data_IF_836947625203
#
_entry.id   IF_836947625203
#
_cell.length_a   1.000
_cell.length_b   1.000
_cell.length_c   1.000
_cell.angle_alpha   90.00
_cell.angle_beta   90.00
_cell.angle_gamma   90.00
#
_symmetry.space_group_name_H-M   'P 1'
#
loop_
_entity.id
_entity.type
_entity.pdbx_description
1 polymer ?
#
# COMPACT_ATOMS: atom_id res chain seq x y z
N UNK A 1 44.07 1.66 13.06
CA UNK A 1 42.79 2.94 13.25
C UNK A 1 42.01 2.94 14.73
N UNK A 2 41.76 4.20 15.27
CA UNK A 2 41.44 4.17 16.36
C UNK A 2 39.67 3.92 16.55
N UNK A 3 39.22 2.90 17.21
CA UNK A 3 38.15 2.56 16.94
C UNK A 3 36.85 3.71 17.64
N UNK A 4 37.74 4.52 18.48
CA UNK A 4 36.84 5.58 19.27
C UNK A 4 36.48 6.36 17.90
N UNK A 5 37.63 6.73 16.74
CA UNK A 5 37.11 7.81 15.92
C UNK A 5 36.16 7.01 15.11
N UNK A 6 35.93 5.82 14.62
CA UNK A 6 35.03 4.98 13.93
C UNK A 6 33.80 5.12 14.35
N UNK A 7 33.56 5.08 15.66
CA UNK A 7 32.58 5.17 16.52
C UNK A 7 32.03 6.30 16.73
N UNK A 8 33.07 7.26 16.82
CA UNK A 8 32.45 9.14 16.54
C UNK A 8 31.77 8.93 15.28
N UNK A 9 32.37 8.71 14.48
CA UNK A 9 31.55 9.04 12.89
C UNK A 9 30.18 8.37 12.53
N UNK A 10 29.90 7.11 13.35
CA UNK A 10 28.64 6.56 13.26
C UNK A 10 28.07 7.26 14.20
N UNK A 11 28.49 7.44 15.64
CA UNK A 11 27.49 8.41 16.07
C UNK A 11 26.95 10.07 15.27
N UNK A 12 27.56 10.67 14.73
CA UNK A 12 27.20 11.84 13.55
C UNK A 12 26.34 11.47 12.66
N UNK A 13 26.41 9.89 11.93
CA UNK A 13 25.70 9.85 11.10
C UNK A 13 24.39 9.14 11.28
N UNK A 14 24.40 8.44 12.99
CA UNK A 14 22.82 8.38 13.37
C UNK A 14 22.14 9.48 13.48
N UNK A 15 22.99 10.83 14.21
CA UNK A 15 22.41 11.68 14.76
C UNK A 15 22.01 12.35 13.21
N UNK A 16 23.13 13.04 12.29
CA UNK A 16 21.98 13.52 10.79
C UNK A 16 20.89 12.24 10.47
N UNK A 17 20.76 11.45 10.26
CA UNK A 17 19.74 10.70 9.85
C UNK A 17 18.68 10.24 10.85
N UNK A 18 18.61 10.80 12.23
CA UNK A 18 17.58 11.12 12.95
C UNK A 18 17.13 12.44 13.14
N UNK A 19 17.94 13.13 12.38
CA UNK A 19 17.42 14.94 12.04
C UNK A 19 16.77 14.99 10.64
N UNK A 20 17.22 14.25 9.80
CA UNK A 20 16.53 13.95 8.40
C UNK A 20 14.80 13.32 9.14
N UNK A 21 14.70 12.71 9.53
CA UNK A 21 13.52 11.57 9.95
C UNK A 21 12.42 12.64 10.50
N UNK A 22 12.87 13.43 11.90
CA UNK A 22 12.28 14.35 12.24
C UNK A 22 11.68 15.56 11.14
N UNK A 23 12.69 16.54 9.96
CA UNK A 23 12.60 17.03 9.46
C UNK A 23 11.34 16.45 7.93
N UNK A 24 11.59 15.37 7.65
CA UNK A 24 10.71 14.29 6.64
C UNK A 24 8.98 14.14 7.30
N UNK A 25 9.39 13.75 8.45
CA UNK A 25 7.81 13.44 9.25
C UNK A 25 6.85 15.11 9.07
N UNK A 26 8.35 16.04 9.56
CA UNK A 26 7.09 17.28 9.69
C UNK A 26 7.42 17.78 8.05
N UNK A 27 7.60 17.45 7.25
CA UNK A 27 7.31 17.90 6.16
C UNK A 27 5.60 17.10 5.05
N UNK A 28 5.95 15.70 5.78
CA UNK A 28 4.57 14.59 5.41
C UNK A 28 3.20 15.55 6.45
N UNK A 29 3.63 16.15 7.46
CA UNK A 29 2.60 17.06 7.95
C UNK A 29 1.46 17.66 7.67
N UNK A 30 2.90 18.98 7.08
CA UNK A 30 2.17 20.06 6.88
C UNK A 30 1.15 19.60 4.52
N UNK A 31 2.01 18.59 3.98
CA UNK A 31 1.69 17.89 2.86
C UNK A 31 -0.03 17.36 3.43
N UNK A 32 -0.02 16.88 4.27
CA UNK A 32 -1.40 16.50 4.76
C UNK A 32 -2.41 17.25 5.30
N UNK A 33 -1.80 18.23 5.71
CA UNK A 33 -2.91 20.02 6.02
C UNK A 33 -2.95 20.11 4.77
N UNK A 34 -2.65 20.50 3.84
CA UNK A 34 -2.55 20.89 2.64
C UNK A 34 -3.74 19.97 1.78
N UNK A 35 -3.49 19.00 1.74
CA UNK A 35 -4.52 17.75 1.53
C UNK A 35 -5.78 18.22 1.58
N UNK A 36 -5.82 18.02 3.45
CA UNK A 36 -7.42 18.15 3.86
C UNK A 36 -8.09 18.86 3.02
N UNK A 37 -6.92 20.54 3.06
CA UNK A 37 -7.65 21.85 2.61
C UNK A 37 -8.34 21.66 1.26
N UNK A 38 -7.34 21.18 0.43
CA UNK A 38 -7.77 20.53 -0.66
C UNK A 38 -9.01 19.85 -1.12
N UNK A 39 -9.34 18.98 -0.20
CA UNK A 39 -10.65 18.06 -0.14
C UNK A 39 -11.30 18.84 0.75
N UNK A 40 -11.95 19.88 1.65
CA UNK A 40 -12.43 20.79 1.91
C UNK A 40 -13.04 21.58 0.39
N UNK A 41 -11.92 22.35 -0.24
CA UNK A 41 -12.45 23.06 -1.34
C UNK A 41 -13.39 22.21 -1.89
N UNK A 42 -12.67 21.27 -2.45
CA UNK A 42 -13.46 20.07 -3.58
C UNK A 42 -15.11 20.27 -3.08
N UNK A 43 -15.12 19.75 -2.07
CA UNK A 43 -16.51 19.33 -1.22
C UNK A 43 -17.56 20.64 -1.28
N UNK A 44 -16.79 21.76 -1.31
CA UNK A 44 -17.71 22.93 -1.28
C UNK A 44 -17.83 23.48 -2.73
N UNK A 45 -17.21 23.30 -3.65
CA UNK A 45 -16.83 23.34 -5.10
C UNK A 45 -17.80 22.41 -5.54
N UNK A 46 -18.11 21.17 -5.85
CA UNK A 46 -19.25 20.02 -6.17
C UNK A 46 -19.75 19.94 -5.10
N UNK A 47 -20.77 19.72 -5.56
CA UNK A 47 -22.37 18.80 -5.06
C UNK A 47 -22.25 17.37 -4.98
N UNK A 48 -21.26 17.16 -6.21
CA UNK A 48 -21.43 15.54 -6.75
C UNK A 48 -19.87 15.41 -6.70
N UNK A 49 -19.47 15.31 -5.56
CA UNK A 49 -18.62 15.01 -5.15
C UNK A 49 -17.48 13.66 -5.59
N UNK A 50 -18.50 12.58 -6.39
CA UNK A 50 -18.13 11.59 -7.22
C UNK A 50 -18.11 11.69 -8.36
N UNK A 51 -18.50 12.71 -9.16
CA UNK A 51 -18.11 12.71 -10.62
C UNK A 51 -16.73 13.85 -10.32
N UNK A 52 -16.57 14.83 -9.78
CA UNK A 52 -15.30 15.35 -9.54
C UNK A 52 -14.26 14.11 -9.33
N UNK A 53 -14.22 13.71 -8.55
CA UNK A 53 -13.19 12.80 -8.74
C UNK A 53 -13.48 12.04 -9.59
N UNK A 54 -13.90 11.26 -9.82
CA UNK A 54 -13.93 9.87 -11.37
C UNK A 54 -13.40 11.25 -11.84
N UNK A 55 -12.88 12.24 -12.64
CA UNK A 55 -12.67 13.35 -13.41
C UNK A 55 -11.05 12.96 -13.38
N UNK A 56 -10.43 13.24 -11.89
CA UNK A 56 -9.64 13.96 -11.33
C UNK A 56 -8.73 12.63 -11.18
N UNK A 57 -9.57 11.19 -10.60
CA UNK A 57 -8.53 10.18 -10.43
C UNK A 57 -8.65 9.70 -11.86
N UNK A 58 -9.27 10.01 -12.91
CA UNK A 58 -8.42 9.05 -14.38
C UNK A 58 -7.25 9.09 -14.68
N UNK A 59 -6.48 9.70 -14.21
CA UNK A 59 -4.70 9.73 -14.20
C UNK A 59 -4.21 9.68 -13.41
N UNK A 60 -5.20 9.23 -11.77
CA UNK A 60 -4.19 9.33 -10.21
C UNK A 60 -4.02 7.89 -10.70
N UNK A 61 -2.98 7.23 -11.21
CA UNK A 61 -2.65 5.68 -10.49
C UNK A 61 -1.88 6.16 -9.26
N UNK A 62 -2.23 5.55 -8.34
CA UNK A 62 -1.42 6.07 -6.86
C UNK A 62 -0.56 5.81 -7.26
N UNK A 63 0.91 6.30 -6.55
CA UNK A 63 2.81 6.59 -7.00
C UNK A 63 2.85 5.06 -6.36
N UNK A 64 2.15 4.58 -5.03
CA UNK A 64 2.44 3.55 -3.85
C UNK A 64 2.87 2.07 -4.15
N UNK A 65 2.28 1.95 -5.34
CA UNK A 65 2.56 0.58 -5.77
C UNK A 65 2.84 0.51 -7.77
N UNK A 66 4.02 0.69 -8.00
CA UNK A 66 4.35 0.68 -9.12
C UNK A 66 4.03 -0.46 -10.38
N UNK A 67 3.26 -0.11 -11.35
CA UNK A 67 3.08 -1.76 -11.63
C UNK A 67 3.88 -2.41 -11.96
N UNK A 68 3.46 -3.82 -11.53
CA UNK A 68 4.84 -4.95 -11.39
C UNK A 68 4.99 -5.32 -9.87
N UNK A 69 4.59 -4.50 -9.27
CA UNK A 69 5.22 -4.40 -7.64
C UNK A 69 3.87 -5.53 -6.74
N UNK A 70 2.51 -4.83 -7.32
CA UNK A 70 1.41 -5.60 -6.94
C UNK A 70 1.41 -6.94 -7.13
N UNK A 71 1.99 -7.72 -8.33
CA UNK A 71 1.64 -8.86 -9.09
C UNK A 71 2.63 -9.59 -8.44
N UNK A 72 4.16 -9.09 -8.01
CA UNK A 72 5.02 -9.99 -7.20
C UNK A 72 4.68 -9.87 -5.83
N UNK A 73 3.90 -8.79 -4.60
CA UNK A 73 3.22 -9.16 -3.68
C UNK A 73 2.28 -9.98 -3.29
N UNK A 74 1.51 -10.24 -4.69
CA UNK A 74 0.29 -11.15 -4.23
C UNK A 74 0.84 -12.56 -4.66
N UNK A 75 1.89 -12.67 -5.74
CA UNK A 75 2.85 -14.18 -5.80
C UNK A 75 3.46 -14.44 -4.48
N UNK A 76 3.98 -13.28 -3.56
CA UNK A 76 5.01 -13.92 -2.90
C UNK A 76 3.77 -13.99 -1.68
N UNK A 77 2.84 -13.28 -0.95
CA UNK A 77 1.42 -13.91 0.05
C UNK A 77 1.17 -15.59 -0.18
N UNK A 78 1.02 -15.39 -1.60
CA UNK A 78 0.30 -16.68 -2.13
C UNK A 78 1.37 -18.11 -1.83
N UNK A 79 2.74 -17.29 -2.33
CA UNK A 79 4.09 -18.47 -2.27
C UNK A 79 4.08 -18.62 -0.46
N UNK A 80 4.07 -17.67 0.06
CA UNK A 80 3.55 -17.73 1.62
C UNK A 80 2.71 -18.24 2.74
N UNK A 81 1.46 -18.55 1.83
CA UNK A 81 0.33 -19.42 2.34
C UNK A 81 0.60 -21.08 2.09
N UNK A 82 1.75 -21.41 0.92
CA UNK A 82 2.09 -22.44 0.94
C UNK A 82 0.34 -23.63 0.40
N UNK A 83 -0.10 -22.93 -0.34
CA UNK A 83 -1.41 -24.05 -0.85
C UNK A 83 -2.64 -23.84 -0.18
N UNK A 84 -2.64 -22.67 1.19
CA UNK A 84 -3.71 -22.42 1.78
C UNK A 84 -4.71 -21.08 0.92
N UNK A 85 -6.20 -21.52 1.13
CA UNK A 85 -6.64 -20.53 0.92
C UNK A 85 -6.25 -18.94 1.56
N UNK A 86 -6.32 -17.93 0.88
CA UNK A 86 -5.88 -16.79 1.26
C UNK A 86 -6.99 -15.60 0.66
N UNK A 87 -7.35 -14.49 1.65
CA UNK A 87 -8.23 -13.23 1.48
C UNK A 87 -7.36 -12.28 0.84
N UNK A 88 -8.12 -11.54 -0.31
CA UNK A 88 -7.59 -9.79 -0.39
C UNK A 88 -7.22 -9.15 0.69
N UNK A 89 -7.76 -9.18 1.79
CA UNK A 89 -7.33 -8.44 3.00
C UNK A 89 -6.42 -9.31 3.60
N UNK A 90 -5.92 -10.41 3.51
CA UNK A 90 -4.56 -11.37 4.44
C UNK A 90 -3.39 -10.59 3.06
N UNK A 91 -4.01 -10.83 1.69
CA UNK A 91 -2.38 -10.07 0.88
C UNK A 91 -2.58 -8.60 1.23
N UNK A 92 -3.73 -7.99 1.59
CA UNK A 92 -3.11 -6.49 1.73
C UNK A 92 -2.87 -5.83 3.12
N UNK A 93 -2.69 -6.95 4.15
CA UNK A 93 -2.15 -6.67 5.51
C UNK A 93 -0.82 -6.96 5.31
N UNK A 94 0.21 -7.13 4.26
CA UNK A 94 1.17 -8.04 3.97
C UNK A 94 2.18 -6.19 4.15
N UNK A 95 1.30 -5.52 2.85
CA UNK A 95 2.25 -3.96 2.50
C UNK A 95 1.87 -3.13 3.43
N UNK A 96 0.39 -3.13 3.76
CA UNK A 96 -0.06 -2.40 5.10
C UNK A 96 1.04 -2.08 6.51
N UNK A 97 1.96 -3.39 6.55
CA UNK A 97 2.65 -3.51 8.22
C UNK A 97 3.97 -3.20 7.30
N UNK A 98 4.32 -3.53 5.96
CA UNK A 98 5.67 -3.25 5.30
C UNK A 98 5.84 -1.74 5.72
N UNK A 99 4.85 -1.07 5.11
CA UNK A 99 4.77 0.37 4.83
C UNK A 99 4.80 1.28 6.24
N UNK A 100 4.66 0.74 7.23
CA UNK A 100 4.01 1.30 8.64
C UNK A 100 2.80 1.63 8.50
N UNK A 101 1.70 1.22 7.91
CA UNK A 101 0.08 1.66 7.85
C UNK A 101 -0.40 1.12 8.91
N UNK A 102 -1.29 1.86 9.28
CA UNK A 102 -2.26 1.00 10.17
C UNK A 102 -3.51 0.04 9.50
N UNK A 103 -3.24 -1.01 10.15
CA UNK A 103 -4.15 -2.14 9.31
C UNK A 103 -5.71 -1.61 9.93
N UNK A 104 -5.73 -1.03 10.82
CA UNK A 104 -7.21 -0.45 11.76
C UNK A 104 -7.48 0.63 10.76
N UNK A 105 -6.85 1.57 9.88
CA UNK A 105 -7.74 2.51 8.94
C UNK A 105 -8.35 1.59 7.98
N UNK A 106 -9.58 2.06 8.30
CA UNK A 106 -10.83 1.24 7.68
C UNK A 106 -10.59 1.73 6.46
N UNK A 107 -10.41 2.84 5.89
CA UNK A 107 -10.58 3.60 4.50
C UNK A 107 -9.59 3.12 3.98
N UNK A 108 -8.40 2.89 4.23
CA UNK A 108 -6.64 3.12 3.91
C UNK A 108 -6.97 1.18 3.09
N UNK A 109 -7.57 0.01 4.57
CA UNK A 109 -7.50 -1.13 4.21
C UNK A 109 -8.40 -1.37 3.05
N UNK A 110 -9.74 -0.82 3.10
CA UNK A 110 -11.00 -0.86 1.61
C UNK A 110 -9.86 -0.64 0.43
N UNK A 111 -9.21 0.60 0.23
CA UNK A 111 -8.23 0.84 -0.89
C UNK A 111 -7.31 -0.03 -1.16
N UNK A 112 -6.52 -0.68 -0.06
CA UNK A 112 -5.51 -1.89 -0.43
C UNK A 112 -5.95 -3.18 -0.45
N UNK A 113 -7.31 -2.98 -0.19
CA UNK A 113 -7.78 -4.88 -0.19
C UNK A 113 -8.62 -4.79 -1.52
N UNK A 114 -8.71 -3.33 -2.11
CA UNK A 114 -9.70 -3.63 -3.72
C UNK A 114 -8.46 -3.67 -4.99
N UNK A 115 -6.76 -3.53 -5.02
CA UNK A 115 -6.02 -3.57 -5.62
C UNK A 115 -5.46 -4.61 -6.01
N UNK A 116 -5.22 -5.86 -5.03
CA UNK A 116 -5.18 -7.20 -5.02
C UNK A 116 -6.21 -8.08 -5.79
N UNK A 117 -7.30 -7.22 -5.90
CA UNK A 117 -8.54 -8.28 -6.85
C UNK A 117 -8.50 -8.48 -7.98
N UNK A 118 -7.85 -7.09 -8.71
CA UNK A 118 -7.46 -7.10 -10.30
C UNK A 118 -6.25 -7.82 -10.53
N UNK A 119 -5.47 -7.75 -10.26
CA UNK A 119 -4.16 -9.22 -10.11
C UNK A 119 -4.86 -10.29 -10.13
N UNK A 120 -5.73 -11.07 -8.52
CA UNK A 120 -5.80 -12.14 -8.54
C UNK A 120 -6.87 -12.46 -9.71
N UNK A 121 -7.76 -12.06 -10.37
CA UNK A 121 -8.40 -12.44 -11.20
C UNK A 121 -8.05 -12.41 -12.44
N UNK A 122 -6.75 -11.99 -12.89
CA UNK A 122 -5.69 -11.88 -13.95
C UNK A 122 -5.01 -13.44 -13.88
N UNK A 123 -4.79 -13.29 -12.44
CA UNK A 123 -4.17 -14.65 -12.23
C UNK A 123 -4.90 -16.18 -12.92
N UNK A 124 -6.28 -16.00 -11.94
CA UNK A 124 -7.11 -17.28 -12.27
C UNK A 124 -7.70 -16.99 -13.75
N UNK A 125 -7.46 -16.28 -14.70
CA UNK A 125 -7.74 -16.04 -16.15
C UNK A 125 -6.25 -16.77 -16.68
N UNK A 126 -5.16 -16.96 -16.41
CA UNK A 126 -4.28 -17.83 -16.69
C UNK A 126 -3.07 -19.07 -15.46
N UNK A 127 -4.76 -19.49 -15.18
CA UNK A 127 -4.54 -20.85 -14.21
C UNK A 127 -3.48 -20.82 -13.80
N UNK A 128 -2.83 -19.95 -12.98
CA UNK A 128 -1.92 -19.68 -11.82
C UNK A 128 -2.63 -19.32 -10.29
N UNK A 129 -3.28 -19.42 -10.14
CA UNK A 129 -4.82 -19.65 -8.92
C UNK A 129 -5.79 -19.84 -8.96
N UNK A 130 -6.50 -20.36 -8.08
CA UNK A 130 -7.58 -21.45 -7.94
C UNK A 130 -8.80 -19.96 -6.83
N UNK A 131 -9.97 -19.91 -7.39
CA UNK A 131 -10.52 -18.74 -6.45
C UNK A 131 -11.78 -19.33 -6.35
N UNK A 132 -12.21 -19.24 -5.14
CA UNK A 132 -13.53 -19.85 -4.23
C UNK A 132 -14.72 -18.65 -4.31
N UNK A 133 -15.45 -19.00 -4.04
CA UNK A 133 -16.55 -17.60 -3.75
C UNK A 133 -16.65 -16.33 -4.66
N UNK A 134 -17.27 -15.91 -3.93
CA UNK A 134 -17.46 -14.18 -4.36
C UNK A 134 -17.59 -12.99 -2.77
N UNK A 135 -17.25 -11.75 -3.95
CA UNK A 135 -17.36 -10.42 -3.21
C UNK A 135 -16.01 -10.38 -2.43
N UNK A 136 -16.38 -9.77 -1.04
CA UNK A 136 -14.99 -9.87 -0.11
C UNK A 136 -15.12 -10.98 1.24
N UNK A 137 -15.47 -12.11 0.64
CA UNK A 137 -15.66 -13.67 0.44
C UNK A 137 -14.82 -14.24 0.06
N UNK A 138 -14.66 -14.15 -1.24
CA UNK A 138 -13.69 -14.62 -1.89
C UNK A 138 -12.38 -14.84 -1.61
N UNK A 139 -11.75 -15.67 -1.85
CA UNK A 139 -10.19 -16.49 -1.73
C UNK A 139 -9.51 -17.49 -2.91
N UNK A 140 -8.47 -17.19 -2.44
CA UNK A 140 -7.47 -17.69 -3.96
C UNK A 140 -6.44 -18.67 -3.50
N UNK A 141 -6.19 -19.58 -4.03
CA UNK A 141 -4.84 -20.54 -3.53
C UNK A 141 -4.22 -20.46 -5.16
N UNK A 142 -2.78 -20.51 -4.25
CA UNK A 142 -1.69 -21.12 -5.98
C UNK A 142 -1.89 -22.60 -6.07
N UNK A 143 -2.12 -22.62 -7.79
CA UNK A 143 -1.95 -23.73 -8.19
C UNK A 143 -0.87 -24.06 -8.37
N UNK A 144 -1.09 -25.37 -7.14
CA UNK A 144 1.01 -26.04 -7.35
C UNK A 144 1.06 -26.96 -8.82
N UNK A 145 1.90 -26.45 -9.13
CA UNK A 145 2.36 -27.93 -10.68
C UNK A 145 3.57 -28.06 -10.03
#
# INVERSE_FOLDING_TARGET
>A
MDNNALISALIVKRNEAERDIVALKKRVTARRSELHQIDCAIKVLTPSLRTARLIATRHARSRLVVSGELSRRCQDALREAEGAWITAEEIARIPMRAEGLSPDDTEMRRDFTRRPLWTLNRFVGRDAVEKEGWGTAARWRALSK
#
